data_IF_164393237482
#
_entry.id   IF_164393237482
#
_cell.length_a   1.000
_cell.length_b   1.000
_cell.length_c   1.000
_cell.angle_alpha   90.00
_cell.angle_beta   90.00
_cell.angle_gamma   90.00
#
_symmetry.space_group_name_H-M   'P 1'
#
loop_
_entity.id
_entity.type
_entity.pdbx_description
1 polymer ?
#
# COMPACT_ATOMS: atom_id res chain seq x y z
N UNK A 1 -22.54 -1.55 31.18
CA UNK A 1 -22.59 -1.77 29.67
C UNK A 1 -22.52 -3.31 29.52
N UNK A 2 -22.98 -3.77 28.12
CA UNK A 2 -22.58 -5.11 27.78
C UNK A 2 -20.91 -5.21 27.55
N UNK A 3 -20.14 -5.85 27.24
CA UNK A 3 -18.93 -6.37 26.66
C UNK A 3 -19.11 -6.22 25.49
N UNK A 4 -19.96 -6.85 24.54
CA UNK A 4 -20.15 -6.43 23.46
C UNK A 4 -20.08 -4.81 23.32
N UNK A 5 -21.03 -4.05 23.82
CA UNK A 5 -21.06 -2.63 23.47
C UNK A 5 -19.51 -1.67 23.70
N UNK A 6 -18.63 -2.56 24.87
CA UNK A 6 -17.61 -2.25 25.15
C UNK A 6 -16.55 -2.54 24.30
N UNK A 7 -16.56 -3.45 23.49
CA UNK A 7 -15.94 -4.25 22.08
C UNK A 7 -16.23 -2.96 20.58
N UNK A 8 -17.93 -2.62 20.96
CA UNK A 8 -17.76 -1.53 19.73
C UNK A 8 -17.63 -0.63 20.19
N UNK A 9 -17.65 0.24 21.57
CA UNK A 9 -16.57 1.24 21.41
C UNK A 9 -15.40 1.19 21.53
N UNK A 10 -14.52 0.19 21.70
CA UNK A 10 -12.84 0.29 21.52
C UNK A 10 -12.83 -0.07 19.74
N UNK A 11 -13.89 -0.41 18.99
CA UNK A 11 -12.71 -0.71 17.92
C UNK A 11 -13.52 0.75 17.17
N UNK A 12 -14.24 1.30 17.36
CA UNK A 12 -15.05 2.83 17.21
C UNK A 12 -13.69 3.53 17.26
N UNK A 13 -13.14 3.82 18.70
CA UNK A 13 -11.91 4.03 18.94
C UNK A 13 -10.40 3.98 18.12
N UNK A 14 -10.62 2.74 18.12
CA UNK A 14 -9.35 2.04 16.89
C UNK A 14 -9.49 2.76 15.34
N UNK A 15 -10.70 2.40 14.62
CA UNK A 15 -10.89 3.65 13.80
C UNK A 15 -10.63 4.85 13.31
N UNK A 16 -11.10 5.64 14.64
CA UNK A 16 -10.72 6.95 14.03
C UNK A 16 -9.09 7.03 14.54
N UNK A 17 -8.22 6.65 15.89
CA UNK A 17 -7.22 6.43 16.15
C UNK A 17 -6.30 6.68 14.89
N UNK A 18 -6.49 5.03 14.19
CA UNK A 18 -6.48 4.84 12.90
C UNK A 18 -6.22 5.93 12.21
N UNK A 19 -7.13 6.67 11.67
CA UNK A 19 -7.63 8.09 10.40
C UNK A 19 -6.91 9.00 11.24
N UNK A 20 -6.80 9.49 12.48
CA UNK A 20 -6.08 10.54 12.73
C UNK A 20 -4.17 10.55 12.92
N UNK A 21 -3.86 9.42 12.89
CA UNK A 21 -2.67 8.82 12.81
C UNK A 21 -2.17 8.96 11.37
N UNK A 22 -2.90 8.61 10.24
CA UNK A 22 -3.00 8.51 9.11
C UNK A 22 -2.72 9.97 8.61
N UNK A 23 -3.57 10.94 9.20
CA UNK A 23 -3.61 12.29 8.64
C UNK A 23 -2.39 13.14 9.40
N UNK A 24 -2.00 12.51 10.85
CA UNK A 24 -0.83 13.03 11.08
C UNK A 24 0.71 13.04 10.49
N UNK A 25 0.24 11.96 9.97
CA UNK A 25 1.47 11.68 8.87
C UNK A 25 2.03 12.71 8.18
N UNK A 26 0.84 13.17 7.79
CA UNK A 26 0.91 14.35 6.65
C UNK A 26 1.17 15.56 7.15
N UNK A 27 1.58 15.94 8.31
CA UNK A 27 2.03 16.81 9.26
C UNK A 27 3.76 17.18 9.28
N UNK A 28 4.50 17.93 9.40
CA UNK A 28 5.81 17.50 9.42
C UNK A 28 6.25 18.58 11.04
N UNK A 29 5.98 17.37 11.95
CA UNK A 29 6.42 17.53 13.39
C UNK A 29 8.01 18.14 13.41
N UNK A 30 8.54 18.86 14.04
CA UNK A 30 9.62 19.29 14.50
C UNK A 30 10.11 18.22 15.32
N UNK A 31 10.84 16.82 14.65
CA UNK A 31 11.11 15.76 15.21
C UNK A 31 12.65 15.58 15.40
N UNK A 32 13.35 14.55 16.79
CA UNK A 32 14.41 15.08 17.23
C UNK A 32 15.01 13.70 16.24
N UNK A 33 16.09 14.61 15.90
CA UNK A 33 17.26 13.45 14.80
C UNK A 33 17.89 11.90 15.75
N UNK A 34 16.88 11.32 15.39
CA UNK A 34 17.50 9.91 15.78
C UNK A 34 17.75 8.81 13.95
N UNK A 35 19.00 8.07 15.00
CA UNK A 35 19.82 6.78 14.10
C UNK A 35 18.93 6.30 13.57
N UNK A 36 18.79 6.25 11.93
CA UNK A 36 17.84 5.60 10.92
C UNK A 36 17.50 3.73 11.67
N UNK A 37 19.01 3.21 12.22
CA UNK A 37 18.97 2.27 12.38
C UNK A 37 18.04 1.78 13.35
N UNK A 38 17.69 2.79 14.42
CA UNK A 38 17.14 2.50 15.53
C UNK A 38 15.47 2.99 14.93
N UNK A 39 15.14 3.61 14.92
CA UNK A 39 14.13 3.86 13.97
C UNK A 39 13.49 3.12 12.99
N UNK A 40 14.12 1.96 12.80
CA UNK A 40 13.95 1.47 11.67
C UNK A 40 13.58 0.08 12.73
N UNK A 41 14.55 -0.38 13.57
CA UNK A 41 14.00 -1.59 14.51
C UNK A 41 13.28 -1.61 15.42
N UNK A 42 12.91 0.17 15.68
CA UNK A 42 11.70 0.22 16.36
C UNK A 42 10.03 -0.01 15.40
N UNK A 43 10.43 0.46 14.41
CA UNK A 43 9.35 0.13 13.33
C UNK A 43 9.32 -1.18 13.10
N UNK A 44 10.04 -1.62 12.89
CA UNK A 44 9.65 -2.97 12.59
C UNK A 44 9.15 -4.10 13.80
N UNK A 45 9.68 -3.53 15.23
CA UNK A 45 9.22 -3.93 15.98
C UNK A 45 7.49 -3.59 16.68
N UNK A 46 7.04 -2.84 16.13
CA UNK A 46 6.32 -1.82 16.61
C UNK A 46 4.96 -3.05 15.35
N UNK A 47 5.41 -3.32 14.23
CA UNK A 47 4.56 -3.69 13.03
C UNK A 47 4.63 -5.26 13.82
N UNK A 48 5.47 -6.24 14.54
CA UNK A 48 5.38 -7.11 14.50
C UNK A 48 4.08 -7.75 16.04
N UNK A 49 4.07 -6.34 17.12
CA UNK A 49 3.43 -6.51 17.64
C UNK A 49 1.77 -6.54 17.32
N UNK A 50 1.90 -5.21 16.28
CA UNK A 50 0.37 -5.01 16.13
C UNK A 50 0.12 -6.44 15.15
N UNK A 51 0.97 -7.30 14.77
CA UNK A 51 0.44 -8.19 14.01
C UNK A 51 0.34 -9.45 14.75
N UNK A 52 0.76 -9.45 16.31
CA UNK A 52 0.45 -10.39 17.31
C UNK A 52 -1.03 -9.92 17.60
N UNK A 53 -0.73 -8.43 17.74
CA UNK A 53 -2.29 -8.26 18.70
C UNK A 53 -3.56 -8.14 17.49
N UNK A 54 -2.98 -8.22 16.31
CA UNK A 54 -4.46 -8.35 15.08
C UNK A 54 -4.85 -9.75 15.07
N UNK A 55 -3.91 -10.68 15.25
CA UNK A 55 -4.48 -12.32 15.40
C UNK A 55 -4.79 -12.41 16.49
N UNK A 56 -4.92 -11.90 17.55
CA UNK A 56 -5.68 -12.11 19.43
C UNK A 56 -6.92 -12.04 18.88
N UNK A 57 -6.96 -10.14 18.28
CA UNK A 57 -8.19 -9.68 18.37
C UNK A 57 -9.31 -10.52 17.10
N UNK A 58 -8.76 -10.97 16.19
CA UNK A 58 -9.40 -12.28 14.82
C UNK A 58 -9.89 -13.18 15.54
N UNK A 59 -9.43 -13.75 16.33
CA UNK A 59 -9.65 -15.27 17.49
C UNK A 59 -10.77 -14.54 18.29
N UNK A 60 -10.17 -13.57 19.32
CA UNK A 60 -11.02 -13.27 20.22
C UNK A 60 -13.05 -12.77 19.59
N UNK A 61 -12.69 -12.05 18.52
CA UNK A 61 -14.08 -11.70 17.59
C UNK A 61 -15.10 -12.37 16.53
N UNK A 62 -14.05 -13.54 16.78
CA UNK A 62 -14.52 -14.37 15.69
C UNK A 62 -16.05 -15.13 15.96
N UNK A 63 -17.47 -14.64 14.96
CA UNK A 63 -17.99 -14.39 14.84
C UNK A 63 -19.17 -16.09 15.43
N UNK A 64 -18.39 -16.91 15.09
CA UNK A 64 -19.28 -18.26 15.83
C UNK A 64 -19.24 -18.73 17.00
N UNK A 65 -18.33 -17.59 17.83
CA UNK A 65 -17.85 -17.95 19.35
C UNK A 65 -17.46 -16.64 19.94
N UNK A 66 -17.60 -15.69 19.85
CA UNK A 66 -16.85 -14.33 19.71
C UNK A 66 -17.04 -14.50 21.30
N UNK A 67 -15.73 -13.83 22.24
CA UNK A 67 -15.06 -13.31 23.47
C UNK A 67 -14.88 -12.21 23.39
N UNK A 68 -15.42 -10.74 23.97
CA UNK A 68 -15.79 -9.98 23.84
C UNK A 68 -14.79 -9.24 25.02
N UNK A 69 -14.85 -9.78 26.22
CA UNK A 69 -14.11 -9.83 27.05
C UNK A 69 -12.60 -9.93 26.95
N UNK A 70 -12.20 -10.77 25.91
CA UNK A 70 -10.48 -11.32 25.89
C UNK A 70 -10.19 -10.38 24.34
N UNK A 71 -11.16 -9.84 24.15
CA UNK A 71 -11.07 -9.13 22.72
C UNK A 71 -10.35 -7.33 23.44
N UNK A 72 -10.82 -6.74 24.66
CA UNK A 72 -10.56 -6.10 25.38
C UNK A 72 -9.15 -5.32 25.20
N UNK A 73 -7.89 -6.35 25.68
CA UNK A 73 -6.56 -6.19 25.35
C UNK A 73 -6.01 -5.65 24.36
N UNK A 74 -6.48 -6.92 23.62
CA UNK A 74 -5.59 -6.46 21.67
C UNK A 74 -6.72 -5.11 21.69
N UNK A 75 -7.73 -4.69 21.65
CA UNK A 75 -7.85 -3.80 21.09
C UNK A 75 -7.63 -2.33 22.03
N UNK A 76 -7.12 -2.36 23.33
CA UNK A 76 -6.08 -1.31 23.68
C UNK A 76 -4.80 -1.42 23.33
N UNK A 77 -4.22 -2.17 23.09
CA UNK A 77 -2.55 -2.61 22.36
C UNK A 77 -2.60 -1.82 21.32
N UNK A 78 -3.88 -2.36 20.19
CA UNK A 78 -3.97 -2.25 18.99
C UNK A 78 -4.12 -0.62 18.47
N UNK A 79 -4.93 0.35 19.63
CA UNK A 79 -5.05 1.91 19.70
C UNK A 79 -3.73 2.43 19.80
N UNK A 80 -3.05 1.79 21.02
CA UNK A 80 -1.40 2.31 21.53
C UNK A 80 -0.59 2.48 20.54
N UNK A 81 -0.28 1.61 19.60
CA UNK A 81 0.55 1.11 18.79
C UNK A 81 0.36 1.79 17.13
N UNK A 82 -0.72 1.98 16.68
CA UNK A 82 -1.38 2.63 16.00
C UNK A 82 -1.27 4.38 16.02
N UNK A 83 -1.25 4.75 17.03
CA UNK A 83 -0.76 6.41 17.30
C UNK A 83 1.15 6.14 17.45
N UNK A 84 1.29 5.44 18.16
CA UNK A 84 2.93 4.76 18.36
C UNK A 84 3.44 5.08 16.67
N UNK A 85 2.76 4.10 16.04
CA UNK A 85 3.67 3.94 14.70
C UNK A 85 3.89 4.89 13.64
N UNK A 86 2.56 5.85 13.80
CA UNK A 86 2.44 7.12 13.22
C UNK A 86 3.44 7.74 14.03
N UNK A 87 4.04 8.11 14.69
CA UNK A 87 4.95 9.17 15.67
C UNK A 87 6.50 8.18 15.28
N UNK A 88 6.35 6.70 15.40
CA UNK A 88 8.28 6.41 14.42
C UNK A 88 8.10 6.88 13.46
N UNK A 89 7.25 6.78 12.77
CA UNK A 89 7.29 6.74 10.94
C UNK A 89 7.34 8.34 10.64
N UNK A 90 6.73 9.40 11.46
CA UNK A 90 6.67 10.83 11.67
C UNK A 90 8.29 11.41 11.87
N UNK A 91 9.06 10.26 12.38
CA UNK A 91 9.90 10.53 13.03
C UNK A 91 11.50 10.85 11.34
N UNK A 92 10.80 10.14 10.43
CA UNK A 92 11.90 9.37 9.37
C UNK A 92 11.59 10.86 8.95
N UNK A 93 12.75 11.75 9.31
CA UNK A 93 12.61 13.19 8.30
C UNK A 93 13.62 13.30 7.10
N UNK A 94 12.80 13.95 5.82
CA UNK A 94 13.35 13.63 4.49
C UNK A 94 14.86 14.34 4.33
N UNK A 95 15.11 15.28 5.06
CA UNK A 95 16.55 16.12 5.15
C UNK A 95 17.57 15.36 6.19
N UNK A 96 17.10 14.32 6.95
CA UNK A 96 18.06 13.95 7.12
C UNK A 96 18.48 12.08 6.82
N UNK A 97 16.97 11.48 6.56
CA UNK A 97 17.07 10.14 6.14
C UNK A 97 16.84 9.98 4.75
N UNK A 98 16.62 10.58 4.14
CA UNK A 98 16.51 10.83 2.52
C UNK A 98 14.79 10.78 1.95
N UNK A 99 14.32 11.34 1.00
CA UNK A 99 13.21 11.22 1.22
C UNK A 99 12.54 10.27 -0.07
N UNK A 100 13.02 9.33 -0.58
CA UNK A 100 13.16 8.06 -0.79
C UNK A 100 12.77 7.08 0.50
N UNK A 101 13.39 7.07 1.43
CA UNK A 101 12.90 6.07 2.92
C UNK A 101 12.12 6.44 3.63
N UNK A 102 11.65 7.79 3.67
CA UNK A 102 10.81 8.44 4.13
C UNK A 102 9.81 8.24 3.75
N UNK A 103 9.52 8.43 2.19
CA UNK A 103 8.12 7.99 1.94
C UNK A 103 7.62 6.89 1.48
N UNK A 104 8.82 5.97 1.99
CA UNK A 104 8.45 4.18 1.63
C UNK A 104 8.11 3.76 3.37
N UNK A 105 8.57 4.64 3.80
CA UNK A 105 8.04 3.91 5.62
C UNK A 105 6.53 4.98 5.83
N UNK A 106 5.96 6.10 5.44
CA UNK A 106 5.43 6.65 5.18
C UNK A 106 3.83 5.64 5.28
N UNK A 107 3.87 5.40 3.43
CA UNK A 107 3.46 4.68 2.80
C UNK A 107 3.30 3.16 3.71
N UNK A 108 4.01 2.76 3.83
CA UNK A 108 4.04 1.26 4.67
C UNK A 108 3.08 1.10 6.14
N UNK A 109 3.03 2.64 7.04
CA UNK A 109 2.32 2.76 8.12
C UNK A 109 1.04 3.31 7.54
N UNK A 110 0.97 3.98 6.45
CA UNK A 110 -0.22 4.50 6.14
C UNK A 110 -1.03 3.49 5.78
N UNK A 111 -0.70 2.22 4.75
CA UNK A 111 -1.13 1.16 4.52
C UNK A 111 -1.37 0.26 5.48
N UNK A 112 -0.99 -0.20 6.62
CA UNK A 112 -0.81 -0.84 7.89
C UNK A 112 -2.26 0.22 8.46
N UNK A 113 -2.17 0.95 8.99
CA UNK A 113 -3.06 1.90 9.58
C UNK A 113 -4.55 1.67 9.02
N UNK A 114 -4.40 2.23 7.64
CA UNK A 114 -6.11 1.77 6.31
C UNK A 114 -6.05 0.46 6.79
N UNK A 115 -5.81 -0.61 6.31
CA UNK A 115 -5.92 -1.90 6.97
C UNK A 115 -6.47 -2.49 8.21
N UNK A 116 -5.69 -1.80 9.14
CA UNK A 116 -6.53 -2.03 10.81
C UNK A 116 -7.84 -1.32 10.50
N UNK A 117 -7.89 -0.04 10.25
CA UNK A 117 -9.20 0.61 9.96
C UNK A 117 -10.46 0.12 9.29
N UNK A 118 -10.08 -0.77 8.15
CA UNK A 118 -10.83 -1.34 7.74
C UNK A 118 -11.55 -2.71 8.47
N UNK A 119 -10.33 -3.68 8.70
CA UNK A 119 -10.79 -4.46 9.72
C UNK A 119 -11.43 -4.25 10.92
N UNK A 120 -11.02 -2.98 11.43
CA UNK A 120 -12.55 -2.58 12.54
C UNK A 120 -13.72 -2.27 12.43
N UNK A 121 -13.80 -1.55 11.12
CA UNK A 121 -15.28 -1.48 10.43
C UNK A 121 -15.45 -2.53 9.92
N UNK A 122 -15.07 -3.97 9.81
CA UNK A 122 -15.81 -5.14 9.17
C UNK A 122 -16.11 -5.94 10.74
N UNK A 123 -15.16 -5.79 11.67
CA UNK A 123 -15.66 -6.29 13.16
C UNK A 123 -17.04 -5.21 13.31
N UNK A 124 -16.64 -4.26 13.62
CA UNK A 124 -18.32 -3.78 13.73
C UNK A 124 -19.40 -3.75 13.17
N UNK A 125 -19.23 -4.11 12.15
CA UNK A 125 -20.32 -4.35 10.74
C UNK A 125 -21.02 -5.75 11.61
N UNK A 126 -19.99 -6.72 11.97
CA UNK A 126 -20.51 -7.98 12.61
C UNK A 126 -21.26 -8.05 14.00
N UNK A 127 -21.05 -7.05 14.64
CA UNK A 127 -21.87 -6.99 16.12
C UNK A 127 -22.81 -5.92 16.18
N UNK A 128 -23.00 -5.18 14.75
CA UNK A 128 -24.12 -4.28 14.33
C UNK A 128 -25.49 -5.14 13.62
N UNK A 129 -25.19 -6.10 13.34
CA UNK A 129 -26.17 -7.00 12.53
C UNK A 129 -27.17 -7.43 12.88
N UNK A 130 -28.18 -7.16 13.81
CA UNK A 130 -29.07 -7.72 14.23
C UNK A 130 -28.76 -9.54 13.91
N UNK A 131 -29.48 -9.89 14.82
CA UNK A 131 -29.28 -11.55 14.56
C UNK A 131 -30.98 -11.71 14.13
N UNK A 132 -31.14 -11.76 13.24
CA UNK A 132 -32.69 -11.83 12.66
C UNK A 132 -33.10 -13.74 12.94
N UNK A 133 -33.14 -14.04 13.53
CA UNK A 133 -33.88 -15.03 13.77
C UNK A 133 -35.32 -15.14 13.01
N UNK A 134 -34.83 -15.57 12.14
CA UNK A 134 -35.85 -16.23 11.10
C UNK A 134 -35.75 -17.93 10.84
N UNK A 135 -36.40 -18.41 11.11
CA UNK A 135 -36.65 -19.73 11.15
C UNK A 135 -37.04 -20.34 9.26
N UNK A 136 -36.98 -19.95 9.12
CA UNK A 136 -36.39 -20.85 7.43
C UNK A 136 -35.45 -19.96 6.02
N UNK A 137 -34.42 -20.53 6.36
CA UNK A 137 -33.58 -20.49 4.72
C UNK A 137 -32.34 -20.63 5.03
N UNK A 138 -31.46 -21.91 4.74
CA UNK A 138 -30.17 -21.90 5.18
C UNK A 138 -29.75 -20.74 3.99
N UNK A 139 -29.39 -20.03 4.77
CA UNK A 139 -29.19 -18.50 3.35
C UNK A 139 -27.21 -18.76 3.46
N UNK A 140 -26.49 -18.95 2.52
CA UNK A 140 -25.71 -18.82 2.31
C UNK A 140 -25.15 -17.21 2.67
N UNK A 141 -25.75 -16.33 2.78
CA UNK A 141 -25.88 -14.71 3.76
C UNK A 141 -24.81 -14.73 4.74
N UNK A 142 -24.77 -15.60 5.44
CA UNK A 142 -24.01 -15.61 7.08
C UNK A 142 -22.27 -16.32 7.02
N UNK A 143 -21.97 -17.00 5.61
CA UNK A 143 -20.32 -16.97 5.64
C UNK A 143 -19.89 -15.88 4.64
N UNK A 144 -20.39 -15.21 4.04
CA UNK A 144 -20.36 -13.67 3.48
C UNK A 144 -19.46 -12.68 4.32
N UNK A 145 -20.56 -12.67 5.30
CA UNK A 145 -19.99 -11.62 6.95
C UNK A 145 -19.01 -12.37 7.38
N UNK A 146 -18.71 -14.02 7.50
CA UNK A 146 -17.65 -14.15 8.34
C UNK A 146 -16.04 -14.27 7.53
N UNK A 147 -16.39 -14.64 6.08
CA UNK A 147 -14.93 -14.02 5.28
C UNK A 147 -14.11 -13.06 5.26
N UNK A 148 -15.41 -11.83 5.45
CA UNK A 148 -14.51 -10.43 5.21
C UNK A 148 -13.92 -9.83 6.35
N UNK A 149 -13.81 -10.36 7.29
CA UNK A 149 -13.22 -10.07 8.60
C UNK A 149 -11.65 -10.89 8.62
N UNK A 150 -11.57 -12.27 8.04
CA UNK A 150 -10.76 -12.78 7.61
C UNK A 150 -10.03 -12.55 6.34
N UNK A 151 -10.31 -11.96 5.53
CA UNK A 151 -9.51 -11.28 4.46
C UNK A 151 -8.97 -10.14 4.96
N UNK A 152 -10.06 -9.40 5.73
CA UNK A 152 -9.07 -8.01 6.48
C UNK A 152 -7.68 -8.08 6.87
N UNK A 153 -7.83 -9.36 8.07
CA UNK A 153 -6.88 -10.07 9.12
C UNK A 153 -5.91 -10.45 7.88
N UNK A 154 -5.78 -11.28 6.95
CA UNK A 154 -4.99 -11.09 5.87
C UNK A 154 -4.14 -10.44 5.13
N UNK A 155 -4.50 -8.98 5.24
CA UNK A 155 -4.12 -7.94 4.28
C UNK A 155 -3.40 -7.39 5.37
N UNK A 156 -3.91 -7.36 6.40
CA UNK A 156 -2.85 -6.60 7.71
C UNK A 156 -1.59 -7.49 7.74
N UNK A 157 -1.50 -8.96 8.01
CA UNK A 157 -0.66 -9.71 8.26
C UNK A 157 0.01 -9.98 6.88
N UNK A 158 -0.03 -9.58 5.92
CA UNK A 158 0.61 -9.53 4.57
C UNK A 158 1.54 -8.68 4.16
N UNK A 159 0.93 -7.02 4.89
CA UNK A 159 2.16 -5.99 4.19
C UNK A 159 2.36 -5.90 5.54
N UNK A 160 2.38 -6.32 6.67
CA UNK A 160 3.65 -6.83 7.46
C UNK A 160 4.56 -7.72 7.09
N UNK A 161 4.15 -9.11 7.06
CA UNK A 161 5.13 -9.53 6.28
C UNK A 161 6.24 -8.79 5.30
N UNK A 162 5.18 -8.65 4.04
CA UNK A 162 6.27 -8.00 3.02
C UNK A 162 7.27 -6.53 3.66
N UNK A 163 6.75 -5.58 4.64
CA UNK A 163 7.51 -4.50 4.86
C UNK A 163 8.25 -5.66 6.27
N UNK A 164 8.22 -6.77 6.28
CA UNK A 164 9.70 -7.22 7.44
C UNK A 164 10.91 -8.34 6.49
N UNK A 165 10.19 -8.63 5.26
CA UNK A 165 10.76 -9.71 4.38
C UNK A 165 12.33 -8.60 4.31
N UNK A 166 13.07 -9.59 3.99
CA UNK A 166 14.86 -8.77 3.34
C UNK A 166 14.56 -7.71 2.40
N UNK A 167 13.78 -8.10 1.51
CA UNK A 167 13.81 -6.81 0.63
C UNK A 167 12.76 -5.47 0.52
N UNK A 168 11.45 -6.00 2.26
CA UNK A 168 10.82 -5.15 2.52
C UNK A 168 11.04 -3.79 2.67
N UNK A 169 11.12 -3.87 3.68
CA UNK A 169 11.53 -2.18 4.18
C UNK A 169 13.10 -1.79 3.86
N UNK A 170 13.21 -0.88 3.14
CA UNK A 170 14.72 -0.32 2.78
C UNK A 170 15.43 -0.74 4.19
N UNK A 171 16.72 -0.32 4.15
CA UNK A 171 17.51 -0.33 5.27
C UNK A 171 18.49 1.23 5.17
N UNK A 172 18.64 2.00 3.92
CA UNK A 172 19.22 3.34 3.45
C UNK A 172 18.57 3.82 2.39
N UNK A 173 18.53 4.96 2.30
CA UNK A 173 18.02 5.74 1.26
C UNK A 173 18.33 5.53 -0.14
N UNK A 174 19.34 4.71 -0.15
CA UNK A 174 20.16 4.63 -1.58
C UNK A 174 19.23 3.32 -1.72
N UNK A 175 18.98 2.25 -0.98
CA UNK A 175 18.59 1.07 -1.23
C UNK A 175 16.85 1.43 -1.74
N UNK A 176 16.62 2.29 -0.64
CA UNK A 176 14.73 2.96 -1.22
C UNK A 176 15.29 3.37 -2.24
N UNK A 177 15.97 4.20 -3.13
CA UNK A 177 16.20 5.07 -3.99
C UNK A 177 15.85 3.95 -5.43
N UNK A 178 17.47 2.78 -5.38
CA UNK A 178 16.69 1.87 -6.36
C UNK A 178 15.97 1.08 -6.48
N UNK A 179 15.13 1.08 -5.90
CA UNK A 179 14.01 -0.04 -5.59
C UNK A 179 12.58 1.09 -5.93
N UNK A 180 12.92 2.02 -5.78
CA UNK A 180 11.83 2.82 -6.39
C UNK A 180 12.26 2.91 -8.59
N UNK A 181 13.08 2.77 -8.51
CA UNK A 181 13.79 3.09 -9.86
C UNK A 181 13.49 1.63 -10.57
N UNK A 182 13.82 0.81 -9.89
CA UNK A 182 13.46 -0.45 -10.75
C UNK A 182 12.16 -0.52 -10.95
N UNK A 183 11.04 -0.29 -9.85
CA UNK A 183 9.65 -0.37 -10.14
C UNK A 183 9.31 0.80 -11.18
N UNK A 184 9.91 1.52 -10.71
CA UNK A 184 9.65 2.59 -12.18
C UNK A 184 9.73 2.12 -13.58
N UNK A 185 10.90 1.84 -13.46
CA UNK A 185 11.56 1.30 -15.10
C UNK A 185 10.96 -0.33 -15.49
N UNK A 186 9.99 -0.93 -14.49
CA UNK A 186 9.45 -2.19 -15.09
C UNK A 186 8.11 -1.49 -15.37
N UNK A 187 7.61 -0.68 -14.59
CA UNK A 187 5.89 0.38 -15.40
C UNK A 187 6.43 0.79 -16.58
N UNK A 188 7.27 1.76 -16.81
CA UNK A 188 8.09 2.49 -17.95
C UNK A 188 8.16 1.14 -19.33
N UNK A 189 8.84 0.00 -19.06
CA UNK A 189 9.28 -1.02 -20.25
C UNK A 189 8.02 -1.80 -20.23
N UNK A 190 6.43 -1.92 -19.58
CA UNK A 190 5.38 -2.23 -19.64
C UNK A 190 4.43 -1.51 -20.45
N UNK A 191 4.64 -0.39 -20.04
CA UNK A 191 3.81 0.52 -20.87
C UNK A 191 4.33 0.83 -22.43
N UNK A 192 5.84 0.70 -22.78
CA UNK A 192 6.45 0.82 -24.02
C UNK A 192 5.95 -0.34 -24.41
N UNK A 193 5.97 -1.89 -24.01
CA UNK A 193 5.58 -3.06 -24.46
C UNK A 193 3.91 -3.13 -24.91
N UNK A 194 3.12 -2.67 -24.08
CA UNK A 194 1.60 -2.08 -24.91
C UNK A 194 1.72 -0.97 -25.79
N UNK A 195 2.60 0.08 -26.06
CA UNK A 195 2.58 0.78 -26.50
C UNK A 195 2.89 -0.06 -28.14
N UNK A 196 4.10 -0.73 -28.16
CA UNK A 196 4.46 -1.56 -29.22
C UNK A 196 3.58 -2.72 -29.84
N UNK A 197 2.91 -2.99 -29.31
CA UNK A 197 1.84 -3.98 -29.87
C UNK A 197 0.48 -3.41 -30.05
N UNK A 198 -0.40 -2.52 -29.81
CA UNK A 198 -1.28 -1.03 -30.06
C UNK A 198 -1.11 -0.85 -31.11
N UNK A 199 -0.22 -0.03 -31.19
CA UNK A 199 0.29 1.31 -32.21
C UNK A 199 0.97 0.78 -33.45
N UNK A 200 1.46 -0.67 -33.17
CA UNK A 200 2.51 -1.26 -34.36
C UNK A 200 1.77 -3.12 -34.30
N UNK A 201 0.71 -3.09 -34.71
CA UNK A 201 -0.07 -4.58 -35.12
C UNK A 201 0.88 -5.28 -36.29
N UNK A 202 1.30 -6.37 -36.49
CA UNK A 202 2.44 -7.04 -36.81
C UNK A 202 1.48 -7.63 -38.42
N UNK A 203 1.85 -6.49 -39.33
CA UNK A 203 0.57 -7.17 -40.24
C UNK A 203 1.81 -7.77 -41.15
N UNK A 204 1.87 -9.37 -40.16
CA UNK A 204 2.30 -10.28 -41.35
C UNK A 204 0.77 -11.28 -41.56
N UNK A 205 0.70 -10.90 -42.72
CA UNK A 205 -0.67 -11.22 -43.59
C UNK A 205 -0.43 -12.62 -43.74
N UNK A 206 -1.33 -13.16 -43.35
CA UNK A 206 -2.29 -14.50 -44.52
C UNK A 206 -4.00 -14.11 -44.06
N UNK A 207 -4.40 -13.28 -45.36
CA UNK A 207 -6.13 -13.38 -45.52
C UNK A 207 -5.97 -14.88 -45.81
N UNK A 208 -7.22 -15.10 -44.63
CA UNK A 208 -7.74 -15.82 -44.72
C UNK A 208 -9.04 -15.58 -43.56
N UNK A 209 -10.04 -14.94 -44.44
CA UNK A 209 -11.45 -14.66 -44.04
C UNK A 209 -12.23 -15.50 -43.54
N UNK A 210 -12.16 -15.24 -42.13
CA UNK A 210 -13.68 -15.86 -41.32
C UNK A 210 -13.99 -14.92 -40.54
N UNK A 211 -14.66 -14.14 -40.61
CA UNK A 211 -15.75 -12.77 -39.97
C UNK A 211 -15.98 -13.97 -38.97
N UNK A 212 -15.79 -14.74 -37.78
CA UNK A 212 -16.51 -14.54 -36.72
C UNK A 212 -16.56 -13.93 -35.26
N UNK A 213 -15.89 -12.72 -34.82
CA UNK A 213 -16.03 -11.89 -34.37
C UNK A 213 -16.96 -12.01 -32.85
N UNK A 214 -16.94 -12.60 -32.12
CA UNK A 214 -17.58 -12.49 -31.03
C UNK A 214 -17.88 -11.40 -30.63
N UNK A 215 -19.48 -10.55 -30.79
CA UNK A 215 -19.38 -9.87 -29.85
C UNK A 215 -19.83 -9.99 -28.44
N UNK A 216 -18.92 -10.06 -27.71
CA UNK A 216 -19.07 -10.52 -26.16
C UNK A 216 -20.26 -9.74 -25.39
N UNK A 217 -20.79 -8.62 -25.67
CA UNK A 217 -21.32 -7.81 -25.22
C UNK A 217 -20.53 -6.70 -24.12
N UNK A 218 -19.58 -6.73 -23.87
CA UNK A 218 -18.78 -5.95 -22.50
C UNK A 218 -18.56 -4.37 -23.36
N UNK A 219 -19.06 -3.99 -24.60
CA UNK A 219 -19.26 -2.33 -24.32
C UNK A 219 -20.22 -1.88 -23.86
N UNK A 220 -20.09 -1.49 -22.45
CA UNK A 220 -20.97 -0.66 -21.59
C UNK A 220 -20.38 0.42 -21.34
N UNK A 221 -21.19 1.37 -22.78
CA UNK A 221 -20.92 2.90 -23.07
C UNK A 221 -20.96 3.77 -21.68
N UNK A 222 -21.14 3.07 -20.43
CA UNK A 222 -21.18 3.59 -19.12
C UNK A 222 -20.83 3.37 -18.30
N UNK A 223 -19.77 2.07 -18.58
CA UNK A 223 -18.19 2.34 -17.67
C UNK A 223 -16.91 3.30 -18.04
N UNK A 224 -17.61 3.84 -18.85
CA UNK A 224 -16.12 5.15 -19.42
C UNK A 224 -15.30 4.16 -19.91
N UNK A 225 -14.77 2.59 -20.33
CA UNK A 225 -14.10 2.42 -21.10
C UNK A 225 -14.23 2.26 -22.64
N UNK A 226 -13.75 3.49 -22.80
CA UNK A 226 -13.63 3.68 -24.60
C UNK A 226 -12.56 2.45 -24.92
N UNK A 227 -13.19 1.94 -25.75
CA UNK A 227 -11.77 1.23 -26.19
C UNK A 227 -10.83 2.33 -27.03
N UNK A 228 -9.50 1.87 -26.60
CA UNK A 228 -9.19 2.71 -27.43
C UNK A 228 -8.74 3.05 -28.69
N UNK A 229 -9.85 3.65 -28.92
CA UNK A 229 -9.55 3.69 -30.57
C UNK A 229 -8.70 3.95 -31.27
N UNK A 230 -8.11 3.63 -32.67
CA UNK A 230 -7.14 3.55 -33.74
C UNK A 230 -5.79 4.75 -32.90
N UNK A 231 -5.10 4.78 -32.96
CA UNK A 231 -4.19 6.05 -32.23
C UNK A 231 -4.12 6.93 -33.70
N UNK A 232 -4.59 7.96 -33.42
CA UNK A 232 -4.32 9.01 -34.07
C UNK A 232 -2.67 9.12 -34.55
N UNK A 233 -2.37 9.94 -36.73
CA UNK A 233 -1.52 9.49 -36.87
C UNK A 233 -0.21 10.67 -35.66
N UNK A 234 -0.51 11.36 -34.81
CA UNK A 234 0.40 12.35 -34.30
C UNK A 234 0.76 11.84 -33.07
N UNK A 235 -0.57 10.59 -32.51
CA UNK A 235 -0.21 9.90 -31.04
C UNK A 235 1.17 8.72 -31.51
N UNK A 236 0.48 8.26 -32.98
CA UNK A 236 1.42 6.94 -32.98
C UNK A 236 2.85 7.88 -33.13
N UNK A 237 3.34 8.79 -33.81
CA UNK A 237 4.24 9.67 -33.93
C UNK A 237 4.94 9.75 -32.71
N UNK A 238 4.45 10.14 -31.35
CA UNK A 238 4.70 10.88 -30.52
C UNK A 238 5.28 9.34 -30.18
N UNK A 239 4.42 8.48 -30.30
CA UNK A 239 4.99 6.70 -29.62
C UNK A 239 5.99 6.55 -29.78
N UNK A 240 6.40 6.37 -31.25
CA UNK A 240 7.59 6.42 -31.55
C UNK A 240 8.85 7.48 -31.14
N UNK A 241 8.47 8.31 -30.99
CA UNK A 241 9.35 9.64 -30.34
C UNK A 241 9.82 9.06 -28.67
N UNK A 242 8.65 8.38 -28.07
CA UNK A 242 9.15 7.67 -26.38
C UNK A 242 9.36 6.41 -27.03
N UNK A 243 9.67 5.55 -27.64
CA UNK A 243 10.25 4.06 -28.24
C UNK A 243 11.42 4.93 -28.21
N UNK A 244 11.64 5.83 -28.95
CA UNK A 244 13.40 6.18 -29.51
C UNK A 244 14.57 6.42 -27.48
N UNK A 245 13.50 6.82 -26.92
CA UNK A 245 13.66 7.26 -25.67
C UNK A 245 14.40 6.67 -24.43
N UNK A 246 13.44 5.71 -24.79
CA UNK A 246 12.79 4.58 -23.48
C UNK A 246 14.25 3.51 -23.42
N UNK A 247 14.77 2.79 -24.08
CA UNK A 247 15.99 2.45 -24.07
C UNK A 247 17.27 3.05 -23.23
N UNK A 248 17.29 4.50 -23.37
CA UNK A 248 18.45 5.35 -22.56
C UNK A 248 17.99 4.82 -21.13
N UNK A 249 16.60 5.06 -20.88
CA UNK A 249 16.06 5.02 -19.30
C UNK A 249 16.30 3.58 -18.49
N UNK A 250 16.25 2.26 -19.56
CA UNK A 250 16.06 1.43 -19.29
C UNK A 250 18.05 1.03 -18.54
N UNK A 251 19.08 1.85 -19.48
CA UNK A 251 20.11 1.58 -19.54
C UNK A 251 20.75 2.42 -18.46
N UNK A 252 20.62 2.80 -17.83
CA UNK A 252 20.90 3.81 -16.78
C UNK A 252 21.69 3.10 -15.17
N UNK A 253 22.80 2.75 -15.44
CA UNK A 253 23.36 1.89 -14.84
C UNK A 253 23.52 2.27 -13.43
N UNK A 254 22.51 1.78 -12.86
CA UNK A 254 22.33 2.38 -11.03
C UNK A 254 24.02 2.43 -10.55
N UNK A 255 24.71 1.68 -11.29
CA UNK A 255 26.14 1.45 -10.54
C UNK A 255 26.57 3.07 -10.47
N UNK A 256 26.31 4.05 -11.05
CA UNK A 256 26.41 5.48 -11.20
C UNK A 256 26.03 6.21 -10.34
N UNK A 257 25.03 5.92 -9.53
CA UNK A 257 24.37 6.65 -8.98
C UNK A 257 25.23 7.22 -7.40
N UNK A 258 26.31 6.07 -6.91
CA UNK A 258 26.60 6.62 -5.92
C UNK A 258 27.57 7.72 -5.89
N UNK A 259 28.15 7.82 -7.34
CA UNK A 259 29.36 8.99 -7.92
C UNK A 259 28.89 9.93 -8.22
N UNK A 260 27.58 9.90 -8.82
CA UNK A 260 26.49 11.40 -8.80
C UNK A 260 26.40 11.61 -7.72
N UNK A 261 26.09 11.10 -6.25
CA UNK A 261 25.50 11.65 -5.06
C UNK A 261 26.86 12.10 -4.44
N UNK A 262 27.73 11.43 -4.68
CA UNK A 262 28.93 11.73 -3.92
C UNK A 262 29.30 13.45 -4.41
N UNK A 263 29.37 13.71 -5.29
CA UNK A 263 29.88 14.73 -6.88
C UNK A 263 28.80 16.11 -5.94
N UNK A 264 27.49 15.71 -5.75
CA UNK A 264 26.56 17.02 -4.83
C UNK A 264 27.16 17.20 -3.41
N UNK A 265 27.04 16.51 -3.05
CA UNK A 265 27.93 16.27 -1.55
C UNK A 265 28.80 17.33 -1.34
N UNK A 266 29.80 17.52 -1.99
CA UNK A 266 30.82 17.98 -2.41
C UNK A 266 31.03 19.45 -2.69
N UNK A 267 29.92 19.66 -3.11
CA UNK A 267 29.32 21.14 -4.07
C UNK A 267 28.37 21.94 -3.06
N UNK A 268 27.84 20.93 -1.94
CA UNK A 268 27.39 21.58 -1.23
C UNK A 268 28.00 22.05 -0.02
N UNK A 269 29.36 21.51 0.34
CA UNK A 269 30.10 22.07 1.75
C UNK A 269 31.14 23.04 0.78
N UNK A 270 31.29 23.36 -0.14
CA UNK A 270 32.12 24.42 -0.50
C UNK A 270 31.15 25.86 -0.64
N UNK A 271 30.36 25.92 -0.56
CA UNK A 271 29.37 27.15 -0.59
C UNK A 271 29.21 28.04 0.68
N UNK A 272 29.22 26.86 1.62
CA UNK A 272 29.41 27.61 2.71
C UNK A 272 30.70 28.06 3.21
N UNK A 273 31.90 27.97 2.69
CA UNK A 273 32.89 28.44 2.90
C UNK A 273 33.49 29.53 2.43
N UNK A 274 32.57 30.78 2.44
CA UNK A 274 32.79 32.23 2.00
C UNK A 274 32.26 32.73 2.99
N UNK A 275 33.47 33.86 3.22
CA UNK A 275 33.27 34.51 4.59
C UNK A 275 32.43 35.57 3.74
#
# INVERSE_FOLDING_TARGET
MSSAAQAAVSLTLLAETCALSIAALQTNPAAEQLPISTLRTDFLSLLSVIYSNTTKLSIALNPSNPTHTAAATPLKDLIAHSSTLASNASSFLPNFHGRALTAEVHSTATDVLTALRELAHAHLSLLTKPAIKDDAAVSESSTIGGDTYLAKTGVVHQLIAQAKADQGLSKTNLIAVRKRWREHSEIVADAAATLETEAFPSNDGDDDDDDDFFDDGWDDPELGLTVLGKLSPEQVELAKKVRRHSPHFSQLDLTVLPTLLADTKCRATHVSALP
#
